data_IF_620064298572
#
_entry.id   IF_620064298572
#
_cell.length_a   1.000
_cell.length_b   1.000
_cell.length_c   1.000
_cell.angle_alpha   90.00
_cell.angle_beta   90.00
_cell.angle_gamma   90.00
#
_symmetry.space_group_name_H-M   'P 1'
#
loop_
_entity.id
_entity.type
_entity.pdbx_description
1 polymer ?
#
# COMPACT_ATOMS: atom_id res chain seq x y z
N UNK A 1 24.30 -10.29 10.32
CA UNK A 1 23.20 -10.97 10.57
C UNK A 1 23.41 -12.32 10.49
N UNK A 2 22.69 -13.36 11.36
CA UNK A 2 22.74 -14.85 11.04
C UNK A 2 21.28 -15.00 10.32
N UNK A 3 21.75 -15.27 8.60
CA UNK A 3 20.87 -15.74 7.88
C UNK A 3 20.53 -16.93 8.57
N UNK A 4 19.20 -17.56 8.44
CA UNK A 4 18.27 -18.76 7.97
C UNK A 4 18.96 -18.97 7.34
N UNK A 5 18.63 -20.61 6.94
CA UNK A 5 18.38 -21.19 5.72
C UNK A 5 17.58 -20.72 4.59
N UNK A 6 17.94 -20.65 3.64
CA UNK A 6 17.13 -20.07 2.36
C UNK A 6 16.44 -21.22 1.48
N UNK A 7 15.40 -20.80 1.56
CA UNK A 7 14.23 -21.77 0.69
C UNK A 7 14.90 -22.44 -0.78
N UNK A 8 14.75 -23.39 -1.22
CA UNK A 8 15.20 -23.53 -2.92
C UNK A 8 15.09 -22.53 -4.16
N UNK A 9 13.62 -21.59 -3.67
CA UNK A 9 12.73 -20.51 -4.56
C UNK A 9 14.16 -19.53 -3.95
N UNK A 10 14.40 -18.95 -3.10
CA UNK A 10 15.49 -17.91 -2.81
C UNK A 10 16.60 -18.24 -3.06
N UNK A 11 17.49 -19.02 -2.82
CA UNK A 11 18.63 -19.78 -3.05
C UNK A 11 18.29 -19.65 -4.96
N UNK A 12 17.24 -20.20 -5.13
CA UNK A 12 17.52 -19.81 -6.81
C UNK A 12 17.57 -18.39 -7.31
N UNK A 13 16.51 -17.54 -6.72
CA UNK A 13 16.31 -16.24 -6.95
C UNK A 13 18.10 -15.52 -6.78
N UNK A 14 19.03 -16.14 -5.83
CA UNK A 14 20.13 -15.63 -5.39
C UNK A 14 21.18 -15.99 -6.97
N UNK A 15 20.92 -17.05 -7.51
CA UNK A 15 22.16 -17.82 -8.06
C UNK A 15 21.29 -18.06 -9.25
N UNK A 16 20.72 -18.15 -10.12
CA UNK A 16 19.83 -17.91 -11.29
C UNK A 16 21.13 -17.81 -12.49
N UNK A 17 21.19 -16.34 -12.12
CA UNK A 17 22.22 -16.00 -13.83
C UNK A 17 23.55 -17.21 -13.70
N UNK A 18 23.81 -17.75 -12.43
CA UNK A 18 25.01 -18.06 -12.85
C UNK A 18 25.08 -19.93 -13.21
N UNK A 19 23.63 -20.42 -13.28
CA UNK A 19 22.87 -21.36 -13.95
C UNK A 19 23.07 -21.77 -15.28
N UNK A 20 23.76 -22.86 -15.91
CA UNK A 20 23.26 -22.69 -17.53
C UNK A 20 22.30 -22.86 -18.29
N UNK A 21 21.25 -23.34 -17.09
CA UNK A 21 20.07 -23.76 -17.85
C UNK A 21 18.90 -22.07 -18.21
N UNK A 22 19.79 -20.82 -17.38
CA UNK A 22 19.34 -20.25 -17.46
C UNK A 22 19.90 -18.53 -17.62
N UNK A 23 21.36 -18.93 -18.56
CA UNK A 23 22.42 -18.23 -18.39
C UNK A 23 21.70 -17.20 -19.97
N UNK A 24 21.63 -17.62 -20.99
CA UNK A 24 20.53 -16.25 -21.68
C UNK A 24 19.03 -16.07 -21.11
N UNK A 25 18.65 -15.88 -20.01
CA UNK A 25 17.65 -15.26 -19.58
C UNK A 25 18.16 -13.43 -19.47
N UNK A 26 16.85 -13.17 -19.93
CA UNK A 26 17.12 -11.25 -19.84
C UNK A 26 16.70 -10.94 -18.45
N UNK A 27 16.11 -11.61 -17.80
CA UNK A 27 15.68 -11.32 -16.59
C UNK A 27 15.14 -12.19 -15.45
N UNK A 28 14.55 -11.97 -14.35
CA UNK A 28 13.62 -12.32 -13.25
C UNK A 28 12.83 -12.39 -12.85
N UNK A 29 11.63 -12.67 -12.88
CA UNK A 29 10.39 -11.50 -12.14
C UNK A 29 10.35 -12.45 -10.72
N UNK A 30 9.96 -12.22 -9.93
CA UNK A 30 9.59 -12.72 -8.74
C UNK A 30 8.26 -12.19 -8.10
N UNK A 31 6.78 -12.87 -8.14
CA UNK A 31 5.87 -12.65 -7.83
C UNK A 31 4.99 -13.19 -6.76
N UNK A 32 4.34 -12.98 -5.92
CA UNK A 32 3.22 -13.76 -4.85
C UNK A 32 3.20 -13.53 -3.57
N UNK A 33 2.87 -14.13 -2.56
CA UNK A 33 2.64 -13.49 -1.27
C UNK A 33 3.58 -12.78 -0.44
N UNK A 34 2.72 -11.56 0.48
CA UNK A 34 3.29 -10.45 1.44
C UNK A 34 4.48 -12.06 2.38
N UNK A 35 5.54 -10.87 2.71
CA UNK A 35 6.40 -12.12 4.03
C UNK A 35 7.43 -13.14 3.58
N UNK A 36 7.21 -13.24 2.03
CA UNK A 36 7.85 -14.84 1.88
C UNK A 36 9.13 -15.07 1.02
N UNK A 37 9.74 -13.51 1.16
CA UNK A 37 11.03 -13.01 1.81
C UNK A 37 12.04 -12.59 -0.08
N UNK A 38 10.72 -12.53 -1.16
CA UNK A 38 11.39 -11.96 -2.43
C UNK A 38 12.21 -10.79 -2.15
N UNK A 39 11.60 -9.84 -1.62
CA UNK A 39 12.53 -8.61 -1.65
C UNK A 39 14.19 -8.70 -1.08
N UNK A 40 14.11 -9.81 0.04
CA UNK A 40 16.03 -9.62 0.36
C UNK A 40 16.57 -10.47 -0.64
N UNK A 41 15.90 -11.57 -0.83
CA UNK A 41 16.26 -12.37 -2.03
C UNK A 41 16.79 -12.14 -3.41
N UNK A 42 16.05 -10.55 -3.91
CA UNK A 42 15.90 -10.06 -4.93
C UNK A 42 17.06 -9.01 -4.87
N UNK A 43 17.03 -8.34 -3.78
CA UNK A 43 18.12 -7.19 -3.63
C UNK A 43 19.47 -7.53 -3.21
N UNK A 44 19.83 -8.93 -2.79
CA UNK A 44 20.72 -9.78 -2.49
C UNK A 44 21.20 -10.05 -3.68
N UNK A 45 20.10 -10.82 -4.44
CA UNK A 45 21.28 -11.79 -5.61
C UNK A 45 20.87 -10.72 -6.70
N UNK A 46 20.69 -9.63 -6.84
CA UNK A 46 21.07 -8.43 -7.76
C UNK A 46 22.70 -7.67 -7.47
N UNK A 47 22.53 -7.85 -6.45
CA UNK A 47 24.18 -7.23 -5.79
C UNK A 47 25.38 -8.15 -5.57
N UNK A 48 24.99 -9.10 -5.90
CA UNK A 48 25.54 -10.58 -6.05
C UNK A 48 25.84 -10.52 -7.50
N UNK A 49 25.10 -10.58 -8.48
CA UNK A 49 24.89 -10.41 -9.68
C UNK A 49 25.52 -9.53 -10.25
N UNK A 50 25.38 -8.20 -9.91
CA UNK A 50 25.89 -6.88 -10.76
C UNK A 50 27.58 -7.16 -10.09
N UNK A 51 27.97 -7.50 -8.95
CA UNK A 51 28.90 -7.32 -8.20
C UNK A 51 30.39 -7.98 -8.66
N UNK A 52 29.12 -9.25 -9.30
CA UNK A 52 30.21 -10.52 -10.10
C UNK A 52 30.40 -10.21 -11.30
N UNK A 53 29.62 -9.98 -12.00
CA UNK A 53 29.49 -9.33 -14.17
C UNK A 53 30.51 -8.07 -14.35
N UNK A 54 30.13 -7.15 -13.07
CA UNK A 54 30.37 -5.96 -14.10
C UNK A 54 31.46 -5.03 -12.94
N UNK A 55 32.05 -4.20 -13.62
CA UNK A 55 33.09 -3.23 -12.82
C UNK A 55 33.12 -2.14 -13.38
N UNK A 56 32.64 -1.10 -12.10
CA UNK A 56 32.98 0.37 -12.78
C UNK A 56 31.31 0.79 -13.25
N UNK A 57 30.67 0.03 -13.23
CA UNK A 57 29.43 0.42 -14.40
C UNK A 57 27.93 0.46 -13.40
N UNK A 58 27.22 1.41 -13.78
CA UNK A 58 25.68 1.66 -13.60
C UNK A 58 24.72 0.95 -13.33
N UNK A 59 23.96 1.36 -12.23
CA UNK A 59 22.40 0.31 -11.63
C UNK A 59 21.28 0.83 -11.62
N UNK A 60 20.26 0.93 -11.41
CA UNK A 60 19.26 1.23 -11.06
C UNK A 60 18.26 0.49 -9.79
N UNK A 61 17.69 0.82 -9.07
CA UNK A 61 16.93 0.20 -8.15
C UNK A 61 15.67 1.12 -7.91
N UNK A 62 14.45 0.86 -8.49
CA UNK A 62 13.75 1.35 -8.49
C UNK A 62 12.74 1.01 -7.26
N UNK A 63 11.79 2.24 -6.64
CA UNK A 63 10.36 2.06 -5.92
C UNK A 63 8.93 2.51 -6.55
N UNK A 64 8.45 2.57 -5.60
CA UNK A 64 7.28 3.39 -5.88
C UNK A 64 7.67 4.66 -5.40
N UNK A 65 8.18 4.75 -4.42
CA UNK A 65 8.81 6.00 -4.15
C UNK A 65 10.29 6.19 -3.54
N UNK A 66 11.46 6.94 -3.42
CA UNK A 66 12.84 6.29 -3.04
C UNK A 66 12.08 6.56 -1.11
N UNK A 67 11.34 7.17 -0.68
CA UNK A 67 11.60 6.80 0.68
C UNK A 67 10.90 5.61 1.33
N UNK A 68 10.23 4.78 0.70
CA UNK A 68 9.50 3.61 0.77
C UNK A 68 10.48 2.38 0.42
N UNK A 69 11.51 2.85 -0.74
CA UNK A 69 12.49 2.00 -1.21
C UNK A 69 13.51 2.33 -0.03
N UNK A 70 14.02 3.18 0.37
CA UNK A 70 14.88 3.54 1.71
C UNK A 70 14.69 2.92 2.69
N UNK A 71 13.53 2.84 3.17
CA UNK A 71 13.22 1.84 4.62
C UNK A 71 12.96 0.50 3.66
N UNK A 72 12.28 0.13 2.69
CA UNK A 72 12.23 -1.52 2.43
C UNK A 72 13.45 -2.11 2.06
N UNK A 73 14.07 -1.77 1.40
CA UNK A 73 15.64 -1.92 1.05
C UNK A 73 16.69 -1.55 1.82
N UNK A 74 17.02 -0.63 1.08
CA UNK A 74 18.52 0.67 1.21
C UNK A 74 19.01 0.60 2.74
N UNK A 75 18.38 0.95 3.63
CA UNK A 75 18.53 1.03 4.96
C UNK A 75 19.18 -0.35 5.65
N UNK A 76 18.78 -1.93 4.93
CA UNK A 76 19.02 -3.13 5.16
C UNK A 76 20.23 -3.61 4.47
N UNK A 77 20.70 -2.98 3.05
CA UNK A 77 21.61 -3.24 2.30
C UNK A 77 22.98 -3.76 3.05
N UNK A 78 23.51 -2.73 4.22
CA UNK A 78 24.37 -3.20 4.82
C UNK A 78 24.35 -4.05 5.38
N UNK A 79 23.58 -4.54 6.30
CA UNK A 79 23.47 -5.87 7.17
C UNK A 79 23.18 -6.96 6.54
N UNK A 80 22.52 -6.68 4.94
CA UNK A 80 22.28 -7.75 4.44
C UNK A 80 23.86 -8.29 3.62
N UNK A 81 24.59 -7.31 3.18
CA UNK A 81 25.40 -7.58 2.32
C UNK A 81 27.11 -7.72 3.47
N UNK A 82 27.02 -7.84 4.72
CA UNK A 82 27.93 -7.81 5.93
C UNK A 82 28.79 -8.83 6.07
N UNK A 83 30.17 -8.12 5.58
CA UNK A 83 31.58 -9.37 4.78
C UNK A 83 31.19 -9.86 4.01
N UNK A 84 30.73 -9.10 2.72
CA UNK A 84 30.42 -9.65 1.67
C UNK A 84 31.21 -8.32 1.00
N UNK A 85 30.58 -7.19 1.12
CA UNK A 85 30.72 -5.75 0.41
C UNK A 85 30.25 -4.71 1.04
N UNK A 86 31.56 -3.61 0.99
CA UNK A 86 31.13 -2.04 1.83
C UNK A 86 30.13 -1.52 0.91
N UNK A 87 28.76 -1.28 1.66
CA UNK A 87 27.53 -0.23 1.33
C UNK A 87 28.49 1.00 1.36
N UNK A 88 28.25 1.93 0.90
CA UNK A 88 28.42 3.66 0.86
C UNK A 88 27.02 4.18 0.68
N UNK A 89 26.27 4.92 0.81
CA UNK A 89 25.19 5.99 0.69
C UNK A 89 25.68 7.32 0.40
N UNK A 90 25.23 7.53 -1.25
CA UNK A 90 25.25 9.29 -1.12
C UNK A 90 23.91 9.73 -0.85
N UNK A 91 23.03 10.38 0.08
CA UNK A 91 21.92 10.40 0.57
C UNK A 91 21.59 11.81 -0.44
N UNK A 92 22.65 12.49 -0.48
CA UNK A 92 22.07 13.78 -1.54
C UNK A 92 22.03 13.37 -2.85
N UNK A 93 22.94 12.40 -3.02
CA UNK A 93 22.61 12.02 -4.89
C UNK A 93 21.80 10.96 -5.30
N UNK A 94 20.84 10.73 -4.29
CA UNK A 94 20.28 9.34 -4.19
C UNK A 94 20.91 8.30 -5.20
N UNK A 95 22.00 7.57 -4.60
CA UNK A 95 23.22 6.97 -5.03
C UNK A 95 23.41 5.93 -3.67
N UNK A 96 24.00 4.38 -4.01
CA UNK A 96 24.65 3.72 -3.30
C UNK A 96 26.10 3.73 -4.26
N UNK A 97 27.40 3.44 -3.46
CA UNK A 97 28.35 2.80 -4.13
C UNK A 97 28.47 1.57 -3.37
N UNK A 98 28.58 0.36 -3.63
CA UNK A 98 29.36 -0.91 -3.03
C UNK A 98 30.19 -1.22 -3.85
N UNK A 99 31.51 -1.54 -3.21
CA UNK A 99 32.89 -2.02 -3.22
C UNK A 99 33.49 -3.19 -2.57
N UNK A 100 33.96 -3.75 -3.44
CA UNK A 100 34.78 -4.94 -2.75
C UNK A 100 36.48 -4.94 -3.42
N UNK A 101 37.67 -5.18 -3.15
CA UNK A 101 38.86 -5.28 -3.04
C UNK A 101 39.23 -4.68 -4.23
N UNK A 102 38.41 -3.23 -4.75
CA UNK A 102 39.42 -2.31 -6.06
C UNK A 102 38.11 -2.41 -6.89
N UNK A 103 37.08 -3.19 -6.78
CA UNK A 103 36.02 -3.60 -7.43
C UNK A 103 34.63 -2.66 -6.96
N UNK A 104 34.07 -1.66 -7.84
CA UNK A 104 32.97 -1.10 -7.38
C UNK A 104 31.66 -0.78 -8.72
N UNK A 105 30.77 -0.74 -8.24
CA UNK A 105 29.33 -0.68 -9.08
C UNK A 105 29.07 0.95 -8.01
N UNK A 106 27.45 1.77 -9.43
CA UNK A 106 27.26 2.48 -8.88
C UNK A 106 25.52 2.06 -8.60
N UNK A 107 25.04 2.43 -7.81
CA UNK A 107 23.38 2.40 -7.81
C UNK A 107 22.78 3.53 -7.58
N UNK A 108 21.84 3.81 -8.66
CA UNK A 108 21.05 5.29 -8.47
C UNK A 108 19.61 4.60 -8.30
N UNK A 109 19.29 5.66 -6.96
CA UNK A 109 17.50 5.27 -6.41
C UNK A 109 16.54 6.25 -7.19
N UNK A 110 15.68 5.25 -7.71
CA UNK A 110 14.46 6.22 -8.58
C UNK A 110 13.43 5.52 -7.55
N UNK A 111 12.24 7.23 -7.68
CA UNK A 111 10.98 6.58 -7.43
C UNK A 111 9.60 6.64 -8.44
N UNK A 112 9.07 5.95 -8.92
CA UNK A 112 8.07 5.50 -10.11
C UNK A 112 7.28 5.96 -9.08
N UNK A 113 6.94 7.32 -9.36
CA UNK A 113 5.42 7.59 -8.28
C UNK A 113 4.04 7.66 -9.38
N UNK A 114 4.47 8.74 -10.40
CA UNK A 114 3.47 9.08 -11.54
C UNK A 114 4.11 9.02 -12.71
N UNK A 115 3.11 9.24 -13.74
CA UNK A 115 3.91 9.40 -15.44
C UNK A 115 4.93 10.30 -15.43
N UNK A 116 5.21 11.10 -14.98
CA UNK A 116 6.01 12.01 -15.20
C UNK A 116 7.33 11.62 -14.60
N UNK A 117 7.32 10.63 -14.03
CA UNK A 117 8.39 9.87 -13.66
C UNK A 117 9.57 9.32 -14.04
N UNK A 118 8.99 8.96 -15.59
CA UNK A 118 10.27 8.33 -16.64
C UNK A 118 11.39 9.26 -16.71
N UNK A 119 11.19 10.85 -16.67
CA UNK A 119 12.20 11.50 -16.88
C UNK A 119 13.64 11.51 -15.94
N UNK A 120 13.41 10.85 -14.60
CA UNK A 120 14.61 10.49 -13.94
C UNK A 120 15.23 9.53 -14.06
N UNK A 121 14.97 8.82 -15.41
CA UNK A 121 15.87 7.56 -15.88
C UNK A 121 16.15 8.32 -17.49
N UNK A 122 15.98 9.19 -18.04
CA UNK A 122 16.09 9.50 -19.35
C UNK A 122 17.93 9.97 -19.62
N UNK A 123 18.62 9.84 -20.65
CA UNK A 123 20.03 9.85 -20.76
C UNK A 123 21.02 8.87 -19.92
N UNK A 124 20.42 7.84 -19.06
CA UNK A 124 21.10 7.25 -18.81
C UNK A 124 21.65 6.32 -19.18
N UNK A 125 22.73 5.20 -18.80
CA UNK A 125 23.33 4.09 -19.20
C UNK A 125 23.13 3.05 -18.16
N UNK A 126 23.09 2.24 -18.47
CA UNK A 126 22.81 1.07 -17.16
C UNK A 126 22.94 -0.21 -17.61
N UNK A 127 23.43 -1.02 -16.72
CA UNK A 127 24.02 -2.77 -16.40
C UNK A 127 23.13 -3.54 -16.03
N UNK A 128 22.18 -2.75 -15.37
CA UNK A 128 21.15 -3.65 -15.05
C UNK A 128 20.07 -2.69 -14.14
N UNK A 129 18.77 -3.30 -13.58
CA UNK A 129 17.48 -2.67 -13.08
C UNK A 129 16.82 -3.52 -12.19
N UNK A 130 16.97 -3.19 -11.06
CA UNK A 130 16.10 -3.92 -10.06
C UNK A 130 14.79 -2.98 -9.88
N UNK A 131 13.58 -3.44 -9.56
CA UNK A 131 12.81 -3.04 -9.29
C UNK A 131 11.67 -3.71 -8.00
N UNK A 132 11.54 -2.84 -6.92
CA UNK A 132 10.87 -3.05 -5.84
C UNK A 132 9.29 -2.63 -6.10
N UNK A 133 8.34 -3.67 -5.74
CA UNK A 133 7.00 -3.49 -6.36
C UNK A 133 6.85 -2.93 -7.05
N UNK A 134 6.82 -3.08 -8.06
CA UNK A 134 6.72 -3.17 -9.83
C UNK A 134 5.56 -2.99 -10.56
N UNK A 135 4.90 -3.40 -9.48
CA UNK A 135 3.09 -3.18 -10.08
C UNK A 135 2.41 -2.11 -9.57
N UNK A 136 3.21 -1.58 -8.83
CA UNK A 136 2.50 -0.08 -8.00
C UNK A 136 3.26 0.92 -8.56
N UNK A 137 3.96 0.86 -10.02
CA UNK A 137 4.75 1.55 -10.72
C UNK A 137 3.70 1.96 -11.81
N UNK A 138 3.85 3.03 -12.99
CA UNK A 138 3.35 3.43 -14.06
C UNK A 138 4.02 3.02 -14.99
N UNK A 139 3.43 2.19 -16.14
CA UNK A 139 4.00 1.57 -17.28
C UNK A 139 5.55 2.31 -17.88
N UNK A 140 5.44 3.26 -18.23
CA UNK A 140 5.64 4.68 -18.54
C UNK A 140 7.27 4.53 -17.77
N UNK A 141 7.54 4.58 -16.56
CA UNK A 141 8.94 4.65 -15.67
C UNK A 141 9.68 3.29 -15.90
N UNK A 142 8.77 2.38 -16.10
CA UNK A 142 9.47 0.80 -16.13
C UNK A 142 9.57 0.81 -17.19
N UNK A 143 9.27 1.09 -18.36
CA UNK A 143 9.68 0.80 -19.66
C UNK A 143 10.35 1.43 -20.25
N UNK A 144 10.69 2.84 -20.00
CA UNK A 144 11.80 3.99 -20.31
C UNK A 144 13.25 3.17 -19.39
N UNK A 145 13.59 2.82 -17.42
CA UNK A 145 14.29 2.29 -17.58
C UNK A 145 14.95 0.54 -17.71
N UNK A 146 13.98 -0.19 -18.17
CA UNK A 146 14.55 -1.07 -19.51
C UNK A 146 14.91 -0.85 -20.76
N UNK A 147 14.96 0.64 -21.23
CA UNK A 147 15.33 0.84 -22.41
C UNK A 147 16.77 1.27 -21.93
N UNK A 148 17.09 2.02 -20.71
CA UNK A 148 18.54 2.53 -20.33
C UNK A 148 19.11 1.47 -20.12
N UNK A 149 19.03 -0.09 -20.00
CA UNK A 149 19.63 -1.04 -19.82
C UNK A 149 20.30 -1.60 -21.05
N UNK A 150 21.39 -1.04 -21.59
CA UNK A 150 22.12 -0.75 -22.75
C UNK A 150 23.59 -1.58 -23.08
N UNK A 151 23.79 -1.75 -21.58
CA UNK A 151 25.42 -2.41 -21.72
C UNK A 151 25.15 -3.68 -21.86
N UNK A 152 26.44 -4.27 -22.69
CA UNK A 152 26.09 -6.05 -22.69
C UNK A 152 26.16 -7.04 -21.66
N UNK A 153 25.30 -7.99 -21.62
CA UNK A 153 24.93 -8.75 -20.40
C UNK A 153 23.73 -8.15 -19.69
N UNK A 154 23.44 -7.06 -19.71
CA UNK A 154 22.22 -6.13 -18.73
C UNK A 154 20.95 -7.24 -18.22
N UNK A 155 20.63 -7.34 -17.11
CA UNK A 155 19.53 -8.08 -16.60
C UNK A 155 18.36 -7.32 -16.05
N UNK A 156 17.19 -7.92 -16.17
CA UNK A 156 16.10 -7.04 -15.15
C UNK A 156 15.62 -7.59 -14.22
N UNK A 157 15.27 -7.19 -13.33
CA UNK A 157 14.76 -7.66 -11.93
C UNK A 157 13.69 -7.67 -10.93
N UNK A 158 12.60 -8.06 -11.59
CA UNK A 158 11.16 -7.49 -11.00
C UNK A 158 10.61 -8.36 -9.70
N UNK A 159 10.31 -7.38 -8.43
CA UNK A 159 9.82 -7.99 -7.28
C UNK A 159 8.52 -7.33 -7.14
N UNK A 160 7.06 -8.20 -6.89
CA UNK A 160 6.32 -7.40 -6.92
C UNK A 160 4.98 -8.75 -5.74
N UNK A 161 4.32 -7.94 -5.68
CA UNK A 161 2.73 -8.69 -5.21
C UNK A 161 1.79 -8.27 -5.85
N UNK A 162 0.93 -9.51 -6.31
CA UNK A 162 -0.17 -9.30 -6.93
C UNK A 162 -0.97 -8.06 -6.76
N UNK A 163 -1.44 -8.28 -8.60
CA UNK A 163 -2.92 -6.90 -8.40
C UNK A 163 -4.13 -7.39 -8.90
N UNK A 164 -4.86 -6.93 -9.73
CA UNK A 164 -5.78 -7.40 -10.56
C UNK A 164 -5.38 -8.30 -12.07
N UNK A 165 -6.22 -8.82 -12.37
CA UNK A 165 -5.67 -9.87 -13.83
C UNK A 165 -5.25 -9.03 -14.90
N UNK A 166 -6.31 -7.86 -15.01
CA UNK A 166 -6.59 -6.62 -15.69
C UNK A 166 -5.01 -5.77 -16.16
N UNK A 167 -3.79 -5.67 -14.65
CA UNK A 167 -2.92 -4.76 -14.77
C UNK A 167 -2.44 -5.20 -15.74
N UNK A 168 -1.41 -3.96 -16.32
CA UNK A 168 -0.83 -3.86 -17.07
C UNK A 168 0.62 -5.19 -17.20
N UNK A 169 1.55 -5.32 -15.82
CA UNK A 169 2.07 -5.89 -15.37
C UNK A 169 2.20 -7.47 -15.87
N UNK A 170 1.21 -7.77 -15.24
CA UNK A 170 0.79 -9.42 -15.06
C UNK A 170 0.36 -9.74 -16.98
N UNK A 171 -0.38 -8.85 -17.31
CA UNK A 171 -0.52 -9.06 -18.83
C UNK A 171 0.56 -9.33 -20.08
N UNK A 172 1.73 -8.62 -19.33
CA UNK A 172 2.58 -8.06 -20.32
C UNK A 172 3.90 -8.80 -20.00
N UNK A 173 4.18 -8.88 -18.61
CA UNK A 173 5.21 -9.49 -18.18
C UNK A 173 4.98 -10.95 -17.37
N UNK A 174 4.23 -10.84 -16.28
CA UNK A 174 4.07 -12.44 -15.98
C UNK A 174 3.11 -13.47 -16.76
N UNK A 175 2.37 -13.01 -17.40
CA UNK A 175 1.69 -14.25 -18.63
C UNK A 175 3.06 -14.09 -20.04
N UNK A 176 3.53 -13.51 -20.22
CA UNK A 176 4.32 -13.46 -21.43
C UNK A 176 6.03 -13.70 -21.13
N UNK A 177 5.81 -14.23 -19.47
CA UNK A 177 7.28 -14.08 -19.18
C UNK A 177 8.49 -14.97 -20.15
N UNK A 178 7.55 -16.42 -20.66
CA UNK A 178 8.59 -16.97 -21.71
C UNK A 178 8.96 -16.41 -22.98
N UNK A 179 7.75 -15.36 -23.84
CA UNK A 179 8.15 -14.90 -25.25
C UNK A 179 8.94 -13.94 -24.63
N UNK A 180 9.60 -13.35 -23.31
CA UNK A 180 9.98 -12.09 -22.56
C UNK A 180 11.59 -12.55 -22.00
N UNK A 181 11.34 -13.47 -22.37
CA UNK A 181 13.03 -14.56 -21.95
C UNK A 181 13.52 -13.66 -20.73
N UNK A 182 12.25 -13.85 -19.49
CA UNK A 182 12.38 -13.68 -17.81
C UNK A 182 12.20 -15.16 -17.37
N UNK A 183 12.69 -15.52 -15.92
CA UNK A 183 12.41 -16.52 -15.21
C UNK A 183 11.24 -16.14 -14.59
N UNK A 184 10.44 -16.60 -14.61
CA UNK A 184 9.41 -16.53 -13.75
C UNK A 184 9.46 -17.69 -12.22
N UNK A 185 9.25 -16.79 -11.26
CA UNK A 185 9.52 -17.36 -9.78
C UNK A 185 7.71 -17.25 -8.68
N UNK A 186 7.00 -18.22 -8.51
CA UNK A 186 6.02 -17.48 -7.33
C UNK A 186 6.30 -18.01 -6.24
N UNK A 187 6.20 -16.87 -5.10
CA UNK A 187 7.00 -16.86 -4.05
C UNK A 187 5.53 -17.27 -3.22
N UNK A 188 5.41 -18.24 -2.29
CA UNK A 188 4.07 -18.07 -1.27
C UNK A 188 5.08 -17.93 0.50
N UNK A 189 4.43 -17.25 1.69
CA UNK A 189 5.09 -17.12 2.48
C UNK A 189 5.28 -18.66 3.39
N UNK A 190 5.49 -19.50 2.94
CA UNK A 190 6.19 -20.78 2.90
C UNK A 190 7.26 -21.11 2.49
N UNK A 191 7.77 -19.79 1.83
CA UNK A 191 8.81 -19.84 1.01
C UNK A 191 10.22 -19.32 1.76
N UNK A 192 9.51 -18.21 2.87
CA UNK A 192 10.04 -17.81 3.96
C UNK A 192 10.43 -18.54 4.98
N UNK A 193 11.22 -19.46 5.45
CA UNK A 193 11.84 -20.19 6.32
C UNK A 193 12.36 -19.87 7.82
N UNK A 194 12.35 -18.29 7.87
CA UNK A 194 12.56 -17.58 8.83
C UNK A 194 11.32 -17.00 9.64
N UNK A 195 10.31 -17.97 9.10
CA UNK A 195 8.79 -16.79 9.61
C UNK A 195 8.38 -17.77 10.32
N UNK A 196 7.86 -17.77 11.34
CA UNK A 196 7.00 -18.76 12.47
C UNK A 196 5.55 -18.96 11.57
N UNK A 197 5.14 -19.99 12.53
CA UNK A 197 3.46 -20.61 12.10
C UNK A 197 2.83 -19.82 13.29
N UNK A 198 2.99 -19.26 13.59
CA UNK A 198 2.73 -17.95 14.57
C UNK A 198 2.57 -16.74 13.89
N UNK A 199 3.44 -16.61 13.25
CA UNK A 199 2.98 -15.09 12.88
C UNK A 199 2.27 -15.38 11.20
N UNK A 200 2.79 -16.40 10.83
CA UNK A 200 1.91 -17.01 9.32
C UNK A 200 0.42 -16.70 9.67
N UNK A 201 -0.01 -17.25 10.39
CA UNK A 201 -1.30 -17.67 11.00
C UNK A 201 -1.77 -16.05 11.04
N UNK A 202 -1.27 -15.58 12.32
CA UNK A 202 -1.87 -13.58 12.53
C UNK A 202 -1.40 -13.05 10.92
N UNK A 203 -1.03 -13.51 9.78
CA UNK A 203 -1.47 -12.87 8.61
C UNK A 203 -2.44 -13.37 8.01
N UNK A 204 -2.71 -14.38 8.22
CA UNK A 204 -3.95 -15.16 7.43
C UNK A 204 -4.98 -14.44 8.16
N UNK A 205 -5.16 -14.11 9.75
CA UNK A 205 -6.05 -13.88 9.92
C UNK A 205 -6.13 -12.39 9.88
N UNK A 206 -5.28 -11.78 9.08
CA UNK A 206 -5.55 -10.12 8.37
C UNK A 206 -5.91 -9.77 7.96
N UNK A 207 -6.29 -10.80 6.48
CA UNK A 207 -6.85 -10.72 5.25
C UNK A 207 -7.89 -11.35 5.12
N UNK A 208 -9.07 -10.41 4.34
CA UNK A 208 -9.83 -11.28 3.87
C UNK A 208 -10.30 -10.93 2.27
N UNK A 209 -11.41 -12.15 1.92
CA UNK A 209 -11.47 -11.73 0.23
C UNK A 209 -10.70 -11.64 -0.98
N UNK A 210 -10.06 -10.39 -1.60
CA UNK A 210 -9.71 -10.06 -2.84
C UNK A 210 -7.97 -10.04 -2.26
N UNK A 211 -7.77 -9.32 -0.87
CA UNK A 211 -6.79 -9.07 -0.21
C UNK A 211 -6.21 -10.29 0.20
N UNK A 212 -6.89 -11.31 0.69
CA UNK A 212 -6.86 -12.60 1.41
C UNK A 212 -5.78 -13.39 0.05
N UNK A 213 -6.81 -13.44 -1.17
CA UNK A 213 -6.31 -13.91 -2.38
C UNK A 213 -4.59 -13.34 -3.11
N UNK A 214 -4.62 -12.09 -3.03
CA UNK A 214 -3.48 -11.51 -3.37
C UNK A 214 -2.80 -11.53 -2.25
N UNK A 215 -2.49 -11.21 -1.01
CA UNK A 215 -1.75 -11.29 -0.23
C UNK A 215 -0.95 -12.25 0.47
N UNK A 216 -2.15 -13.19 0.64
CA UNK A 216 -1.82 -14.23 1.38
C UNK A 216 -1.27 -15.58 0.51
N UNK A 217 -2.21 -15.90 -0.43
CA UNK A 217 -2.15 -17.31 -1.92
C UNK A 217 -1.28 -17.06 -2.92
N UNK A 218 -1.28 -15.30 -2.79
CA UNK A 218 0.22 -14.68 -3.80
C UNK A 218 -0.89 -14.43 -5.66
N UNK A 219 -1.99 -14.48 -5.42
CA UNK A 219 -3.02 -14.95 -6.79
C UNK A 219 -3.28 -13.41 -7.51
N UNK A 220 -3.16 -13.07 -8.91
CA UNK A 220 -3.40 -11.81 -9.80
C UNK A 220 -5.03 -12.56 -9.80
N UNK A 221 -5.86 -11.55 -9.00
CA UNK A 221 -7.54 -11.92 -8.90
C UNK A 221 -8.25 -10.44 -8.57
N UNK A 222 -9.35 -10.52 -10.00
CA UNK A 222 -10.14 -9.55 -9.61
C UNK A 222 -11.26 -9.22 -8.00
N UNK A 223 -11.00 -8.25 -7.57
CA UNK A 223 -11.89 -7.72 -6.64
C UNK A 223 -13.43 -7.86 -6.94
N UNK A 224 -14.53 -8.77 -6.19
CA UNK A 224 -15.57 -8.82 -6.97
C UNK A 224 -16.83 -8.79 -5.30
N UNK A 225 -18.05 -8.37 -5.54
CA UNK A 225 -19.15 -8.27 -4.58
C UNK A 225 -18.92 -7.33 -3.31
N UNK A 226 -19.36 -7.37 -2.39
CA UNK A 226 -19.13 -6.37 -1.32
C UNK A 226 -17.49 -6.13 -0.82
N UNK A 227 -17.23 -4.98 -0.73
CA UNK A 227 -16.07 -4.56 -0.64
C UNK A 227 -16.00 -5.33 1.20
N UNK A 228 -16.89 -5.00 2.08
CA UNK A 228 -16.43 -6.04 3.53
C UNK A 228 -17.58 -6.88 3.62
N UNK A 229 -17.54 -8.03 2.73
CA UNK A 229 -18.68 -8.76 3.26
C UNK A 229 -18.52 -9.51 4.44
N UNK A 230 -17.81 -9.64 5.39
CA UNK A 230 -17.92 -10.15 6.72
C UNK A 230 -18.23 -9.48 8.15
N UNK A 231 -18.87 -8.00 7.15
CA UNK A 231 -19.37 -6.91 8.05
C UNK A 231 -20.66 -7.64 8.75
N UNK A 232 -20.48 -7.95 10.01
CA UNK A 232 -22.11 -8.61 10.72
C UNK A 232 -22.26 -7.59 11.68
N UNK A 233 -23.47 -6.83 11.54
CA UNK A 233 -24.46 -6.13 12.13
C UNK A 233 -24.34 -6.29 13.78
N UNK A 234 -24.97 -7.77 14.02
CA UNK A 234 -25.16 -8.30 15.11
C UNK A 234 -23.59 -7.94 16.20
N UNK A 235 -22.20 -8.14 15.74
CA UNK A 235 -21.14 -8.37 15.90
C UNK A 235 -20.69 -6.44 15.98
N UNK A 236 -21.23 -5.70 14.73
CA UNK A 236 -19.94 -4.53 15.12
C UNK A 236 -21.33 -3.40 15.64
N UNK A 237 -22.33 -3.42 14.88
CA UNK A 237 -23.35 -2.61 15.81
C UNK A 237 -24.10 -2.75 16.91
N UNK A 238 -22.70 -1.99 18.02
CA UNK A 238 -23.26 -2.03 19.76
C UNK A 238 -23.61 -0.98 19.92
N UNK A 239 -24.48 -1.17 21.39
CA UNK A 239 -24.89 -0.37 22.06
C UNK A 239 -23.57 0.80 22.51
N UNK A 240 -23.71 1.83 22.53
CA UNK A 240 -22.87 2.87 23.84
C UNK A 240 -22.75 2.13 24.51
N UNK A 241 -21.57 1.88 25.53
CA UNK A 241 -20.68 1.45 26.39
C UNK A 241 -20.59 2.63 27.57
N UNK A 242 -20.41 3.41 27.28
CA UNK A 242 -19.90 5.09 27.32
C UNK A 242 -18.78 5.36 27.87
N UNK A 243 -18.04 4.35 27.56
CA UNK A 243 -16.48 4.43 28.00
C UNK A 243 -15.71 5.58 27.70
N UNK A 244 -14.66 5.52 28.34
CA UNK A 244 -13.94 6.91 28.18
C UNK A 244 -13.15 7.17 27.02
N UNK A 245 -12.68 8.21 26.24
CA UNK A 245 -12.01 8.04 25.30
C UNK A 245 -11.31 9.33 24.49
N UNK A 246 -10.43 9.22 23.79
CA UNK A 246 -10.55 10.89 22.69
C UNK A 246 -11.15 10.47 21.47
N UNK A 247 -12.50 12.06 21.50
CA UNK A 247 -12.99 12.16 20.08
C UNK A 247 -12.65 12.57 19.08
N UNK A 248 -12.73 12.14 18.17
CA UNK A 248 -12.59 12.42 16.68
C UNK A 248 -13.56 12.81 15.69
N UNK A 249 -13.96 13.19 14.86
CA UNK A 249 -14.76 13.63 13.80
C UNK A 249 -14.21 13.43 12.18
N UNK A 250 -15.15 12.72 11.73
CA UNK A 250 -14.14 12.40 10.15
C UNK A 250 -15.54 12.71 9.27
N UNK A 251 -15.17 13.71 8.37
CA UNK A 251 -16.21 13.84 7.28
C UNK A 251 -15.82 13.58 6.16
N UNK A 252 -16.84 12.61 5.27
CA UNK A 252 -16.92 13.24 4.15
C UNK A 252 -17.87 14.48 3.32
N UNK A 253 -17.43 15.12 3.00
CA UNK A 253 -17.84 16.62 2.69
C UNK A 253 -18.63 16.58 0.80
N UNK A 254 -19.60 16.52 0.89
CA UNK A 254 -20.77 16.50 -0.50
C UNK A 254 -21.89 18.27 -0.32
N UNK A 255 -21.67 19.00 -1.42
CA UNK A 255 -23.04 20.02 -1.22
C UNK A 255 -23.76 19.01 -1.87
N UNK A 256 -23.90 18.74 -3.38
CA UNK A 256 -25.04 17.99 -3.55
C UNK A 256 -25.40 16.53 -3.41
N UNK A 257 -24.27 15.68 -3.31
CA UNK A 257 -23.73 14.15 -2.95
C UNK A 257 -24.40 14.15 -1.16
N UNK A 258 -24.38 13.30 -0.75
CA UNK A 258 -24.22 13.22 0.50
C UNK A 258 -23.06 13.78 1.60
N UNK A 259 -23.25 14.86 2.52
CA UNK A 259 -22.94 14.89 3.43
C UNK A 259 -22.61 14.26 5.15
N UNK A 260 -21.50 14.16 5.35
CA UNK A 260 -21.76 12.57 6.53
C UNK A 260 -20.79 12.81 7.23
N UNK A 261 -20.99 13.27 8.30
CA UNK A 261 -19.72 13.07 9.48
C UNK A 261 -19.88 11.71 10.68
N UNK A 262 -18.99 11.43 10.72
CA UNK A 262 -18.58 10.20 12.28
C UNK A 262 -17.99 10.78 13.14
N UNK A 263 -18.50 10.60 14.14
CA UNK A 263 -18.32 10.87 15.62
C UNK A 263 -17.67 9.59 16.10
N UNK A 264 -16.44 9.64 16.76
CA UNK A 264 -15.33 8.63 17.03
C UNK A 264 -15.12 8.86 17.95
N UNK A 265 -15.18 7.75 19.25
CA UNK A 265 -14.33 7.40 20.29
C UNK A 265 -12.81 6.85 20.40
N UNK A 266 -12.18 7.05 20.92
CA UNK A 266 -10.90 6.16 20.53
C UNK A 266 -10.38 5.95 22.11
N UNK A 267 -10.23 4.93 22.09
CA UNK A 267 -9.66 4.04 23.45
C UNK A 267 -9.15 2.95 23.23
N UNK A 268 -7.34 3.40 23.31
CA UNK A 268 -6.14 2.74 22.94
C UNK A 268 -6.74 2.08 21.42
N UNK A 269 -6.10 0.82 21.05
CA UNK A 269 -6.05 0.69 19.91
C UNK A 269 -7.34 0.28 19.47
N UNK A 270 -8.81 0.40 19.68
CA UNK A 270 -10.38 -0.22 19.51
C UNK A 270 -10.84 1.62 19.16
N UNK A 271 -11.97 1.72 17.98
CA UNK A 271 -12.43 2.92 17.56
C UNK A 271 -14.26 2.76 17.97
N UNK A 272 -14.87 3.64 18.43
CA UNK A 272 -16.11 2.96 18.76
C UNK A 272 -16.93 4.49 17.74
N UNK A 273 -17.58 4.15 16.95
CA UNK A 273 -18.65 5.21 16.26
C UNK A 273 -19.82 5.65 17.22
N UNK A 274 -19.47 6.39 17.42
CA UNK A 274 -20.62 7.08 18.80
C UNK A 274 -21.71 7.58 18.00
N UNK A 275 -22.14 8.07 16.79
CA UNK A 275 -23.30 8.55 16.08
C UNK A 275 -22.90 9.11 14.75
N UNK A 276 -23.61 9.28 14.10
CA UNK A 276 -23.79 9.82 12.66
C UNK A 276 -24.16 10.91 12.12
N UNK A 277 -23.72 11.74 11.27
CA UNK A 277 -24.94 12.54 10.29
C UNK A 277 -24.64 12.82 8.86
N UNK A 278 -25.90 12.48 8.97
CA UNK A 278 -26.13 12.13 7.14
C UNK A 278 -27.39 13.23 6.40
N UNK A 279 -26.52 13.87 5.41
CA UNK A 279 -27.21 14.84 4.75
C UNK A 279 -27.11 14.83 3.38
N UNK A 280 -28.04 14.11 2.85
CA UNK A 280 -28.12 14.51 0.92
C UNK A 280 -29.32 15.30 0.95
N UNK A 281 -28.27 16.04 0.07
CA UNK A 281 -29.11 17.40 -0.59
C UNK A 281 -29.77 17.27 -1.73
N UNK A 282 -29.80 15.77 -2.14
CA UNK A 282 -30.24 15.68 -3.32
C UNK A 282 -31.93 15.38 -2.56
N UNK A 283 -32.27 14.56 -2.04
CA UNK A 283 -33.06 13.46 -1.76
C UNK A 283 -33.83 14.70 -0.83
N UNK A 284 -33.40 15.90 -0.60
CA UNK A 284 -33.84 16.60 0.86
C UNK A 284 -34.21 18.02 -0.47
N UNK A 285 -34.15 18.10 -1.83
CA UNK A 285 -34.32 19.30 -2.49
C UNK A 285 -33.53 20.86 -2.52
N UNK A 286 -32.50 20.33 -1.32
CA UNK A 286 -31.74 21.62 -0.91
C UNK A 286 -30.38 21.50 -0.53
N UNK A 287 -29.45 22.54 -1.30
CA UNK A 287 -28.04 22.55 -0.55
C UNK A 287 -28.07 23.03 0.71
N UNK A 288 -27.05 22.86 1.46
CA UNK A 288 -26.38 23.72 2.18
C UNK A 288 -25.60 24.39 1.95
N UNK A 289 -25.10 25.39 2.52
CA UNK A 289 -24.06 26.65 2.34
C UNK A 289 -22.48 25.85 3.46
N UNK A 290 -21.24 26.23 3.44
CA UNK A 290 -20.75 26.09 4.57
C UNK A 290 -20.51 26.56 5.53
N UNK A 291 -21.60 26.95 5.98
CA UNK A 291 -21.67 27.88 7.59
C UNK A 291 -23.31 27.11 7.93
N UNK A 292 -23.92 26.52 7.43
CA UNK A 292 -24.63 25.74 7.48
C UNK A 292 -24.57 24.25 7.58
N UNK A 293 -23.21 24.00 7.16
CA UNK A 293 -22.68 22.57 7.12
C UNK A 293 -21.74 22.79 8.48
N UNK A 294 -21.10 24.11 8.82
CA UNK A 294 -20.61 24.45 9.96
C UNK A 294 -21.15 24.37 11.50
N UNK A 295 -22.19 25.22 11.21
CA UNK A 295 -23.67 25.00 12.19
C UNK A 295 -24.33 23.88 12.96
N UNK A 296 -24.26 23.04 11.41
CA UNK A 296 -24.87 21.67 11.90
C UNK A 296 -23.34 20.31 12.11
N UNK A 297 -22.08 20.58 12.07
CA UNK A 297 -20.68 20.12 12.69
C UNK A 297 -20.78 20.77 14.25
N UNK A 298 -21.43 22.04 14.43
CA UNK A 298 -21.14 22.37 15.87
C UNK A 298 -21.87 21.71 16.37
N UNK A 299 -23.30 21.84 16.22
CA UNK A 299 -24.55 20.86 16.91
C UNK A 299 -24.23 19.72 17.10
N UNK A 300 -23.00 18.69 15.78
CA UNK A 300 -22.70 17.35 16.08
C UNK A 300 -21.93 17.31 16.97
N UNK A 301 -21.40 18.25 17.64
CA UNK A 301 -20.29 17.97 18.52
C UNK A 301 -20.16 18.17 19.78
N UNK A 302 -21.53 18.59 20.30
CA UNK A 302 -21.78 19.41 21.51
C UNK A 302 -21.82 17.98 22.39
N UNK A 303 -20.99 18.73 23.60
CA UNK A 303 -20.95 17.57 24.50
C UNK A 303 -19.61 16.87 24.67
N UNK A 304 -18.94 17.03 23.87
CA UNK A 304 -17.48 16.17 23.37
C UNK A 304 -16.08 17.23 22.82
N UNK A 305 -14.88 16.69 23.47
CA UNK A 305 -14.13 17.53 23.43
C UNK A 305 -13.59 17.13 22.26
N UNK A 306 -13.82 17.46 20.95
CA UNK A 306 -12.81 16.95 19.67
C UNK A 306 -11.49 17.58 20.04
N UNK A 307 -10.84 16.08 19.30
CA UNK A 307 -9.37 16.56 19.29
C UNK A 307 -9.28 16.99 17.86
N UNK A 308 -9.27 16.29 16.40
CA UNK A 308 -9.38 16.75 15.23
C UNK A 308 -10.62 16.47 14.75
N UNK A 309 -10.58 17.26 13.23
CA UNK A 309 -11.70 17.17 12.34
C UNK A 309 -11.17 16.41 11.25
N UNK A 310 -11.11 15.42 10.69
CA UNK A 310 -10.27 14.97 9.57
C UNK A 310 -11.51 15.19 8.40
N UNK A 311 -11.24 15.58 7.39
CA UNK A 311 -11.28 15.95 6.32
C UNK A 311 -11.15 15.71 4.64
N UNK A 312 -11.50 15.10 4.11
CA UNK A 312 -10.79 15.13 2.68
C UNK A 312 -10.41 16.15 2.09
N UNK A 313 -8.78 16.34 1.28
CA UNK A 313 -8.38 17.58 0.93
C UNK A 313 -8.93 17.82 -0.11
N UNK A 314 -10.18 17.61 -0.72
CA UNK A 314 -10.53 17.95 -1.75
C UNK A 314 -11.68 19.62 -1.23
N UNK A 315 -12.42 19.14 0.02
CA UNK A 315 -13.08 20.32 0.63
C UNK A 315 -12.46 21.21 1.26
N UNK A 316 -11.86 22.27 0.25
CA UNK A 316 -11.07 23.10 0.72
C UNK A 316 -11.91 24.77 1.25
N UNK A 317 -13.10 24.44 0.52
CA UNK A 317 -13.94 25.69 1.06
C UNK A 317 -14.67 25.29 2.75
N UNK A 318 -14.93 24.39 2.52
CA UNK A 318 -15.59 24.28 4.01
C UNK A 318 -14.27 23.40 5.43
N UNK A 319 -13.31 23.66 4.66
CA UNK A 319 -12.03 23.42 6.08
C UNK A 319 -12.00 24.99 6.28
N UNK A 320 -12.08 25.91 5.13
CA UNK A 320 -11.47 27.02 5.56
C UNK A 320 -12.52 27.52 6.61
N UNK A 321 -13.70 27.60 6.18
CA UNK A 321 -14.89 28.03 7.07
C UNK A 321 -14.60 27.53 8.47
N UNK A 322 -14.31 26.01 9.01
CA UNK A 322 -14.14 25.40 10.08
C UNK A 322 -12.64 26.41 11.01
N UNK A 323 -11.81 26.57 9.86
CA UNK A 323 -10.49 27.47 10.41
C UNK A 323 -10.43 28.51 10.83
N UNK A 324 -11.40 29.67 10.03
CA UNK A 324 -12.35 31.12 10.25
C UNK A 324 -12.92 30.61 11.84
N UNK A 325 -13.80 29.93 12.00
CA UNK A 325 -14.52 29.55 13.44
C UNK A 325 -13.82 29.36 14.05
N UNK A 326 -12.51 29.23 14.47
CA UNK A 326 -11.44 29.00 15.24
C UNK A 326 -11.63 27.50 16.34
N UNK A 327 -12.58 27.10 16.42
CA UNK A 327 -13.30 26.13 17.31
C UNK A 327 -12.90 24.23 17.31
N UNK A 328 -12.32 23.89 16.08
CA UNK A 328 -12.12 23.12 15.43
C UNK A 328 -10.49 22.60 14.94
N UNK A 329 -9.95 22.03 15.28
CA UNK A 329 -8.34 21.76 14.50
C UNK A 329 -9.27 20.85 13.61
N UNK A 330 -8.25 21.23 12.21
CA UNK A 330 -8.42 20.70 11.13
C UNK A 330 -7.35 19.68 10.47
N UNK A 331 -7.67 18.25 10.48
CA UNK A 331 -6.49 17.60 9.49
C UNK A 331 -7.18 16.68 8.31
N UNK A 332 -5.80 16.95 7.16
CA UNK A 332 -6.21 16.66 5.92
C UNK A 332 -6.22 15.05 5.28
N UNK A 333 -7.54 14.28 5.34
CA UNK A 333 -7.75 13.04 5.75
C UNK A 333 -6.84 12.54 4.44
N UNK A 334 -6.26 11.30 4.55
CA UNK A 334 -5.05 9.96 3.63
C UNK A 334 -6.67 9.33 3.43
N UNK A 335 -6.64 10.08 1.97
CA UNK A 335 -8.04 9.29 1.03
C UNK A 335 -7.48 8.29 0.08
N UNK A 336 -6.32 7.68 0.17
CA UNK A 336 -6.00 6.68 -0.86
C UNK A 336 -7.17 5.06 -0.33
N UNK A 337 -7.77 5.08 -1.52
CA UNK A 337 -8.86 3.72 -1.69
C UNK A 337 -8.73 2.71 -0.92
N UNK A 338 -7.98 2.01 -1.84
CA UNK A 338 -7.63 0.73 -1.48
C UNK A 338 -6.52 0.44 -0.13
N UNK A 339 -5.65 1.23 0.32
CA UNK A 339 -5.05 1.60 1.49
C UNK A 339 -6.12 1.70 2.24
N UNK A 340 -6.98 2.42 2.59
CA UNK A 340 -7.98 2.52 3.01
C UNK A 340 -8.97 1.36 3.63
N UNK A 341 -9.49 1.12 2.42
CA UNK A 341 -10.31 -0.31 2.42
C UNK A 341 -9.53 -1.39 3.05
N UNK A 342 -8.10 -1.67 2.57
CA UNK A 342 -7.92 -3.08 3.72
C UNK A 342 -7.52 -2.29 5.05
N UNK A 343 -7.26 -1.21 5.09
CA UNK A 343 -7.11 -1.22 6.66
C UNK A 343 -8.14 -1.32 7.74
N UNK A 344 -9.04 -0.53 6.91
CA UNK A 344 -10.55 -0.76 7.57
C UNK A 344 -10.66 -2.29 7.73
N UNK A 345 -10.90 -2.73 6.89
CA UNK A 345 -11.18 -4.57 6.96
C UNK A 345 -10.51 -4.90 7.71
N UNK A 346 -9.11 -4.73 8.17
CA UNK A 346 -8.40 -5.27 9.38
C UNK A 346 -8.85 -4.88 10.58
N UNK A 347 -9.28 -3.73 10.43
CA UNK A 347 -9.53 -3.13 12.20
C UNK A 347 -10.80 -4.08 12.43
N UNK A 348 -11.89 -3.94 11.50
CA UNK A 348 -13.39 -4.74 11.71
C UNK A 348 -13.65 -6.34 11.94
N UNK A 349 -12.95 -6.80 11.32
CA UNK A 349 -11.98 -8.28 11.49
C UNK A 349 -10.94 -8.71 12.98
N UNK A 350 -10.17 -7.45 13.03
CA UNK A 350 -9.91 -7.73 14.93
C UNK A 350 -10.83 -7.25 16.37
N UNK A 351 -12.09 -7.03 15.61
CA UNK A 351 -13.17 -6.45 16.41
C UNK A 351 -12.58 -5.35 16.87
N UNK A 352 -11.94 -4.38 16.54
CA UNK A 352 -11.28 -3.06 16.96
C UNK A 352 -12.05 -1.94 16.38
N UNK A 353 -13.16 -2.12 15.84
CA UNK A 353 -13.76 -0.91 15.09
C UNK A 353 -15.26 -1.26 15.45
N UNK A 354 -15.71 -0.41 16.09
CA UNK A 354 -17.06 -0.42 16.18
C UNK A 354 -18.24 0.22 15.93
N UNK A 355 -19.47 0.22 15.65
CA UNK A 355 -20.62 1.47 15.39
C UNK A 355 -21.95 1.63 16.39
N UNK A 356 -22.42 2.16 16.65
CA UNK A 356 -23.62 2.92 17.43
C UNK A 356 -24.52 2.14 16.87
N UNK A 357 -25.48 1.34 17.22
CA UNK A 357 -26.79 0.70 16.60
C UNK A 357 -27.23 2.02 16.48
N UNK A 358 -27.90 3.40 16.13
CA UNK A 358 -28.02 4.30 15.98
C UNK A 358 -27.46 4.88 14.17
N UNK A 359 -26.48 4.51 14.29
CA UNK A 359 -25.76 4.60 12.85
C UNK A 359 -26.28 3.88 12.25
N UNK A 360 -27.51 3.88 11.42
CA UNK A 360 -28.27 3.25 10.90
C UNK A 360 -27.70 3.69 9.09
N UNK A 361 -27.76 4.52 8.62
CA UNK A 361 -26.78 5.31 7.17
C UNK A 361 -25.47 3.75 6.75
N UNK A 362 -24.50 4.24 7.78
CA UNK A 362 -23.36 3.52 7.78
C UNK A 362 -23.57 1.87 7.76
N UNK A 363 -24.48 1.73 8.36
CA UNK A 363 -24.69 -0.50 8.46
C UNK A 363 -25.50 -0.43 7.14
N UNK A 364 -26.29 0.16 6.69
CA UNK A 364 -26.77 1.26 5.11
C UNK A 364 -25.88 0.61 4.14
N UNK A 365 -24.73 0.93 3.85
CA UNK A 365 -23.46 1.24 3.58
C UNK A 365 -23.08 0.24 3.10
N UNK A 366 -22.44 -0.21 3.94
CA UNK A 366 -21.93 -1.77 4.42
C UNK A 366 -22.22 -3.07 3.62
N UNK A 367 -24.08 -3.46 3.61
CA UNK A 367 -24.37 -4.27 2.92
C UNK A 367 -24.60 -4.02 0.76
N UNK A 368 -24.19 -2.31 0.53
CA UNK A 368 -24.08 -1.66 -0.35
C UNK A 368 -23.01 -1.77 -1.22
N UNK A 369 -21.87 -1.06 -0.46
CA UNK A 369 -20.74 -1.23 -1.03
C UNK A 369 -19.69 -2.11 -1.42
N UNK A 370 -19.35 -1.93 -2.90
CA UNK A 370 -19.34 -2.54 -3.86
C UNK A 370 -18.27 -3.01 -4.73
N UNK A 371 -17.52 -3.74 -5.47
CA UNK A 371 -16.42 -3.57 -6.41
C UNK A 371 -16.93 -3.26 -7.81
N UNK A 372 -16.36 -2.28 -7.97
CA UNK A 372 -17.03 -2.21 -9.38
C UNK A 372 -16.13 -3.07 -10.19
N UNK A 373 -17.01 -3.87 -10.92
CA UNK A 373 -16.84 -5.33 -11.54
C UNK A 373 -16.79 -4.93 -13.15
N UNK A 374 -17.24 -4.14 -13.60
CA UNK A 374 -16.51 -3.39 -15.31
C UNK A 374 -15.25 -2.34 -15.24
N UNK A 375 -14.60 -2.45 -14.35
CA UNK A 375 -13.63 -1.36 -14.31
C UNK A 375 -12.49 -2.50 -14.64
N UNK A 376 -12.00 -1.51 -15.36
CA UNK A 376 -10.52 -2.49 -15.57
C UNK A 376 -9.39 -2.41 -14.32
N UNK A 377 -9.61 -1.90 -13.56
CA UNK A 377 -8.49 -1.61 -12.33
C UNK A 377 -9.68 -2.03 -11.34
N UNK A 378 -9.05 -2.26 -10.03
CA UNK A 378 -9.74 -2.22 -8.69
C UNK A 378 -9.68 -0.68 -8.14
N UNK A 379 -11.67 -0.21 -8.48
CA UNK A 379 -12.40 0.44 -8.25
C UNK A 379 -13.79 0.00 -7.01
N UNK A 380 -14.06 1.13 -6.32
CA UNK A 380 -15.63 0.72 -5.59
C UNK A 380 -16.44 1.31 -6.64
N UNK A 381 -17.39 0.79 -6.62
CA UNK A 381 -19.09 1.97 -7.20
C UNK A 381 -19.37 2.91 -6.60
N UNK A 382 -18.93 4.41 -7.15
CA UNK A 382 -19.35 5.64 -6.37
C UNK A 382 -20.42 6.11 -6.18
N UNK A 383 -21.45 4.91 -5.40
CA UNK A 383 -23.23 5.01 -4.99
C UNK A 383 -23.07 4.76 -3.76
N UNK A 384 -23.62 5.20 -2.63
CA UNK A 384 -24.11 4.95 -1.23
C UNK A 384 -22.42 4.71 -0.53
N UNK A 385 -21.39 5.59 -0.62
CA UNK A 385 -20.49 5.33 -0.08
C UNK A 385 -20.11 6.30 0.58
N UNK A 386 -20.25 7.08 0.77
CA UNK A 386 -20.02 8.54 1.54
C UNK A 386 -20.05 8.48 3.22
N UNK A 387 -20.47 7.07 3.99
CA UNK A 387 -20.34 6.91 5.49
C UNK A 387 -18.84 5.42 5.43
N UNK A 388 -18.79 5.09 4.17
CA UNK A 388 -17.42 4.43 3.64
C UNK A 388 -16.46 5.08 3.98
N UNK A 389 -16.64 6.17 3.09
CA UNK A 389 -15.37 7.07 2.80
C UNK A 389 -15.04 8.04 3.82
N UNK A 390 -15.74 8.18 4.91
CA UNK A 390 -15.48 9.05 6.04
C UNK A 390 -14.99 8.11 7.32
N UNK A 391 -15.22 7.12 7.04
CA UNK A 391 -14.69 5.88 7.81
C UNK A 391 -13.43 5.68 7.40
N UNK A 392 -13.12 5.46 5.85
CA UNK A 392 -11.79 5.29 5.72
C UNK A 392 -10.95 6.60 5.92
N UNK A 393 -11.00 7.73 6.00
CA UNK A 393 -10.55 9.02 6.30
C UNK A 393 -10.04 8.85 7.87
N UNK A 394 -11.05 8.52 8.91
CA UNK A 394 -10.91 8.22 10.14
C UNK A 394 -9.86 7.11 10.50
N UNK A 395 -10.05 5.94 10.05
CA UNK A 395 -9.31 4.67 9.88
C UNK A 395 -7.56 5.35 9.65
N UNK A 396 -7.69 5.52 8.26
CA UNK A 396 -6.17 5.90 7.66
C UNK A 396 -5.49 7.16 8.49
N UNK A 397 -6.18 8.06 8.59
CA UNK A 397 -5.74 9.69 9.34
C UNK A 397 -5.41 8.98 11.05
N UNK A 398 -6.11 8.48 11.96
CA UNK A 398 -6.27 8.10 13.07
C UNK A 398 -5.75 7.10 13.93
N UNK A 399 -6.05 5.99 13.15
CA UNK A 399 -5.90 4.88 13.61
C UNK A 399 -4.63 4.01 12.72
N UNK A 400 -4.33 4.48 12.37
CA UNK A 400 -2.94 4.20 11.44
C UNK A 400 -1.90 3.46 12.16
N UNK A 401 -1.59 4.13 13.69
CA UNK A 401 -0.51 3.35 13.72
C UNK A 401 -1.28 2.15 14.86
N UNK A 402 -2.30 1.86 15.20
CA UNK A 402 -2.74 0.58 15.44
C UNK A 402 -2.83 -0.17 14.60
N UNK A 403 -3.16 0.38 13.45
CA UNK A 403 -3.62 -0.68 12.26
C UNK A 403 -1.68 -1.65 11.95
N UNK A 404 -0.58 -0.74 11.86
CA UNK A 404 0.55 -0.45 11.66
C UNK A 404 0.83 -2.05 13.13
N UNK A 405 0.30 -1.94 14.31
CA UNK A 405 0.79 -2.62 15.51
C UNK A 405 0.44 -4.12 15.58
N UNK A 406 -0.57 -4.52 14.66
CA UNK A 406 -1.13 -5.85 13.98
C UNK A 406 -0.24 -6.18 13.03
N UNK A 407 0.60 -5.38 12.28
CA UNK A 407 1.33 -6.29 11.47
C UNK A 407 1.11 -6.02 10.15
N UNK A 408 0.50 -4.46 9.83
CA UNK A 408 0.53 -4.23 8.44
C UNK A 408 1.86 -2.53 8.41
N UNK A 409 2.72 -3.34 8.01
CA UNK A 409 3.77 -2.06 7.42
C UNK A 409 4.04 -1.75 6.52
#
# INVERSE_FOLDING_TARGET
>A
MKYQRFSPRQTLTLTWWKRPEFADYDGILCDGSIRSGKTVSMAVGFILWSMYSFNNESFAICGRTIESLRRNVIVHLPSWLEGLFKVTERRAENKLIISVGGHSNTYYLFGGRDESSYTLVQGMTLAGVLFDEVALMPRSFVEQALARCSVAGSKFWFNCNPEGPMHWFYKEWVLECKRRNVLHLHFTMADNLSLSEKIKQRYEGMYTGVFYARYILGKWTKAEGLVYPFFNAEKHMIDDDGARGRYYISCDYGTLNPCVFGLWRVNGNSAFMVKEYYYDGRKKGKQKTDEEYYADLEAFAKGYLIEQVVIDPSAASFKETIRRHGKFSVKNAKNDVLDGIRDTGTMLQAGLLHFNKTCVNTKAEFGAYAWDEKSSSDAVIKENDHSMDQMRYFVRTIMKREVRAYGIK
#
